data_IF_231937122126
#
_entry.id   IF_231937122126
#
_cell.length_a   1.000
_cell.length_b   1.000
_cell.length_c   1.000
_cell.angle_alpha   90.00
_cell.angle_beta   90.00
_cell.angle_gamma   90.00
#
_symmetry.space_group_name_H-M   'P 1'
#
loop_
_entity.id
_entity.type
_entity.pdbx_description
1 polymer ?
#
# COMPACT_ATOMS: atom_id res chain seq x y z
N UNK A 1 2.00 -3.02 -7.56
CA UNK A 1 2.46 -4.47 -7.01
C UNK A 1 4.05 -5.14 -7.47
N UNK A 2 3.83 -5.63 -8.92
CA UNK A 2 4.89 -6.16 -9.20
C UNK A 2 6.25 -5.48 -9.68
N UNK A 3 6.08 -3.85 -9.77
CA UNK A 3 7.41 -2.95 -10.29
C UNK A 3 7.67 -2.74 -8.34
N UNK A 4 6.37 -2.34 -7.55
CA UNK A 4 6.86 -1.67 -6.31
C UNK A 4 7.66 -2.97 -5.52
N UNK A 5 7.38 -4.11 -5.43
CA UNK A 5 8.32 -5.51 -5.02
C UNK A 5 9.73 -5.59 -5.33
N UNK A 6 9.69 -5.17 -6.90
CA UNK A 6 10.76 -5.58 -7.60
C UNK A 6 11.73 -4.74 -6.65
N UNK A 7 11.43 -3.38 -7.10
CA UNK A 7 12.15 -2.06 -6.40
C UNK A 7 12.35 -2.57 -4.67
N UNK A 8 11.35 -2.95 -3.77
CA UNK A 8 11.84 -3.71 -3.21
C UNK A 8 12.69 -4.63 -2.57
N UNK A 9 12.77 -5.60 -3.31
CA UNK A 9 14.04 -6.51 -3.46
C UNK A 9 15.07 -6.27 -4.02
N UNK A 10 15.18 -4.91 -4.38
CA UNK A 10 16.58 -4.18 -4.54
C UNK A 10 16.70 -2.81 -3.67
N UNK A 11 16.22 -2.96 -2.75
CA UNK A 11 16.73 -1.70 -1.58
C UNK A 11 17.38 -2.22 -0.98
N UNK A 12 17.68 -3.25 -0.66
CA UNK A 12 19.04 -4.04 -0.20
C UNK A 12 20.24 -3.69 -0.28
N UNK A 13 21.13 -2.82 -0.22
CA UNK A 13 21.89 -2.38 -0.41
C UNK A 13 23.16 -3.99 -0.18
N UNK A 14 23.16 -4.89 0.11
CA UNK A 14 23.73 -5.68 0.89
C UNK A 14 22.88 -7.48 0.57
N UNK A 15 21.58 -7.26 0.14
CA UNK A 15 21.07 -8.87 0.07
C UNK A 15 21.18 -8.88 -1.34
N UNK A 16 22.47 -9.67 -1.74
CA UNK A 16 22.75 -10.57 -2.64
C UNK A 16 21.26 -11.87 -2.91
N UNK A 17 20.16 -11.34 -2.75
CA UNK A 17 19.17 -12.51 -3.62
C UNK A 17 19.24 -13.03 -4.68
N UNK A 18 19.17 -14.57 -4.74
CA UNK A 18 19.34 -14.68 -5.96
C UNK A 18 18.20 -14.34 -7.24
N UNK A 19 18.89 -14.69 -8.36
CA UNK A 19 17.58 -13.96 -9.30
C UNK A 19 16.21 -15.25 -9.70
N UNK A 20 16.29 -16.26 -9.26
CA UNK A 20 15.52 -17.10 -8.84
C UNK A 20 14.57 -16.91 -7.78
N UNK A 21 14.90 -16.45 -6.45
CA UNK A 21 14.15 -15.59 -5.61
C UNK A 21 13.20 -14.68 -5.85
N UNK A 22 14.25 -14.13 -6.40
CA UNK A 22 13.16 -12.84 -6.66
C UNK A 22 12.28 -12.90 -7.89
N UNK A 23 12.28 -13.71 -9.31
CA UNK A 23 11.11 -14.00 -10.02
C UNK A 23 10.04 -14.53 -9.42
N UNK A 24 10.80 -15.67 -8.39
CA UNK A 24 9.82 -16.39 -7.43
C UNK A 24 8.82 -15.66 -6.36
N UNK A 25 9.16 -14.50 -5.71
CA UNK A 25 8.38 -13.50 -5.14
C UNK A 25 7.98 -13.03 -6.14
N UNK A 26 7.97 -12.15 -7.57
CA UNK A 26 7.28 -11.45 -8.10
C UNK A 26 6.00 -12.75 -8.78
N UNK A 27 6.01 -13.59 -9.19
CA UNK A 27 4.89 -14.85 -9.25
C UNK A 27 4.78 -14.86 -8.13
N UNK A 28 4.71 -14.86 -6.48
CA UNK A 28 4.02 -14.88 -5.78
C UNK A 28 3.01 -13.63 -6.10
N UNK A 29 3.76 -12.26 -5.50
CA UNK A 29 2.62 -11.17 -5.73
C UNK A 29 1.94 -10.95 -6.48
N UNK A 30 2.19 -11.09 -7.96
CA UNK A 30 1.24 -11.57 -9.18
C UNK A 30 0.21 -12.57 -8.43
N UNK A 31 0.16 -13.69 -8.15
CA UNK A 31 -0.60 -14.61 -7.42
C UNK A 31 -2.12 -14.15 -6.55
N UNK A 32 -1.44 -13.27 -5.58
CA UNK A 32 -1.90 -12.75 -4.45
C UNK A 32 -2.65 -11.50 -5.26
N UNK A 33 -2.35 -10.98 -5.95
CA UNK A 33 -2.74 -9.50 -6.25
C UNK A 33 -3.81 -9.72 -7.28
N UNK A 34 -3.68 -11.15 -8.20
CA UNK A 34 -4.83 -11.83 -8.95
C UNK A 34 -5.67 -12.52 -7.98
N UNK A 35 -5.63 -13.23 -7.03
CA UNK A 35 -6.32 -14.09 -5.83
C UNK A 35 -7.98 -13.33 -6.36
N UNK A 36 -8.35 -12.03 -5.98
CA UNK A 36 -10.10 -11.82 -5.79
C UNK A 36 -10.67 -12.11 -7.50
N UNK A 37 -9.67 -12.05 -8.26
CA UNK A 37 -10.53 -12.23 -9.67
C UNK A 37 -10.68 -13.87 -9.70
N UNK A 38 -10.30 -14.73 -8.79
CA UNK A 38 -10.63 -16.31 -9.55
C UNK A 38 -12.05 -16.47 -8.32
N UNK A 39 -12.87 -17.23 -9.18
CA UNK A 39 -14.49 -16.77 -9.27
C UNK A 39 -14.44 -17.99 -7.65
N UNK A 40 -15.27 -17.70 -6.57
CA UNK A 40 -15.23 -18.36 -5.54
C UNK A 40 -15.92 -19.88 -5.52
N UNK A 41 -15.45 -20.85 -5.87
CA UNK A 41 -15.45 -22.02 -5.89
C UNK A 41 -15.70 -23.03 -5.16
N UNK A 42 -16.53 -22.83 -4.67
CA UNK A 42 -17.80 -24.07 -3.43
C UNK A 42 -17.00 -23.79 -1.96
N UNK A 43 -16.74 -22.68 -1.44
CA UNK A 43 -16.66 -22.69 0.40
C UNK A 43 -15.03 -23.32 0.28
N UNK A 44 -14.07 -22.86 -0.22
CA UNK A 44 -12.40 -22.52 -0.38
C UNK A 44 -12.11 -21.59 -0.38
N UNK A 45 -11.48 -20.49 -0.09
CA UNK A 45 -10.96 -19.39 0.11
C UNK A 45 -9.27 -19.52 -0.68
N UNK A 46 -9.27 -18.83 -1.52
CA UNK A 46 -8.24 -19.43 -2.76
C UNK A 46 -7.18 -18.59 -1.67
N UNK A 47 -6.99 -17.55 -1.15
CA UNK A 47 -5.79 -17.04 -0.73
C UNK A 47 -4.82 -17.96 0.57
N UNK A 48 -5.79 -18.37 1.44
CA UNK A 48 -4.89 -19.31 2.13
C UNK A 48 -4.49 -19.97 1.73
N UNK A 49 -4.60 -20.74 0.53
CA UNK A 49 -3.90 -21.78 -0.34
C UNK A 49 -2.76 -20.89 -0.95
N UNK A 50 -2.78 -20.56 -1.56
CA UNK A 50 -2.26 -19.48 -2.61
C UNK A 50 -0.85 -19.45 -1.28
N UNK A 51 -1.08 -18.61 0.05
CA UNK A 51 -0.22 -18.30 0.89
C UNK A 51 0.70 -19.12 1.35
N UNK A 52 -0.53 -20.89 1.72
CA UNK A 52 0.05 -21.57 2.34
C UNK A 52 1.37 -22.65 1.15
N UNK A 53 0.74 -22.41 0.00
CA UNK A 53 1.48 -23.27 -1.04
C UNK A 53 2.63 -22.49 -1.38
N UNK A 54 2.97 -21.15 -1.46
CA UNK A 54 4.05 -20.20 -2.06
C UNK A 54 4.81 -20.24 -0.95
N UNK A 55 4.49 -20.25 0.28
CA UNK A 55 5.18 -20.30 1.68
C UNK A 55 5.92 -21.41 1.55
N UNK A 56 5.36 -23.22 1.29
CA UNK A 56 6.17 -24.36 1.17
C UNK A 56 7.02 -24.14 0.14
N UNK A 57 6.41 -23.72 -1.12
CA UNK A 57 7.39 -23.46 -2.18
C UNK A 57 8.79 -22.84 -2.12
N UNK A 58 8.33 -21.91 -1.47
CA UNK A 58 9.67 -20.53 -1.34
C UNK A 58 10.78 -21.31 -0.18
N UNK A 59 10.54 -21.98 0.90
CA UNK A 59 10.96 -22.78 1.48
C UNK A 59 12.00 -23.62 0.53
N UNK A 60 11.42 -24.40 -0.25
CA UNK A 60 11.72 -25.46 -1.16
C UNK A 60 13.05 -24.53 -2.02
N UNK A 61 13.02 -23.45 -2.57
CA UNK A 61 13.61 -22.91 -3.59
C UNK A 61 15.06 -21.79 -2.56
N UNK A 62 14.78 -21.61 -1.46
CA UNK A 62 15.84 -21.26 -0.38
C UNK A 62 16.61 -22.16 -0.40
N UNK A 63 16.32 -23.29 0.25
CA UNK A 63 17.18 -24.76 0.14
C UNK A 63 17.82 -25.25 -0.72
N UNK A 64 17.12 -25.16 -1.85
CA UNK A 64 17.74 -25.36 -3.40
C UNK A 64 18.95 -24.02 -3.87
N UNK A 65 18.40 -22.91 -3.81
CA UNK A 65 19.02 -21.64 -4.41
C UNK A 65 19.60 -20.34 -3.62
N UNK A 66 20.19 -20.88 -1.95
CA UNK A 66 20.67 -19.93 -1.06
C UNK A 66 21.94 -20.60 -0.48
N UNK A 67 23.11 -20.11 0.01
CA UNK A 67 23.78 -20.64 0.92
C UNK A 67 23.38 -20.31 2.06
N UNK A 68 23.67 -21.39 2.47
CA UNK A 68 23.49 -21.64 3.99
C UNK A 68 22.89 -20.41 5.12
N UNK A 69 24.30 -19.63 5.07
CA UNK A 69 24.50 -18.90 6.36
C UNK A 69 23.32 -17.87 5.81
N UNK A 70 22.64 -17.17 4.49
CA UNK A 70 21.93 -16.01 3.53
C UNK A 70 20.45 -16.97 3.52
N UNK A 71 20.10 -17.91 3.77
CA UNK A 71 19.25 -18.49 3.54
C UNK A 71 17.97 -18.31 4.37
N UNK A 72 17.85 -18.11 5.52
CA UNK A 72 16.68 -17.55 6.14
C UNK A 72 16.57 -16.07 5.96
N UNK A 73 17.72 -15.10 6.15
CA UNK A 73 17.27 -13.66 5.33
C UNK A 73 16.73 -13.72 3.98
N UNK A 74 17.18 -14.28 3.23
CA UNK A 74 16.82 -13.78 1.86
C UNK A 74 15.77 -14.47 1.52
N UNK A 75 14.81 -15.65 2.15
CA UNK A 75 14.05 -16.19 2.76
C UNK A 75 13.02 -15.17 3.22
N UNK A 76 13.33 -14.25 4.39
CA UNK A 76 12.36 -13.43 5.30
C UNK A 76 12.03 -11.94 4.40
N UNK A 77 12.97 -11.66 3.11
CA UNK A 77 13.05 -10.92 2.41
C UNK A 77 12.46 -11.06 1.19
N UNK A 78 11.82 -11.84 0.74
CA UNK A 78 11.24 -12.67 -0.18
C UNK A 78 9.69 -12.22 0.08
N UNK A 79 9.44 -13.22 1.72
CA UNK A 79 7.97 -13.00 2.05
C UNK A 79 7.48 -11.69 2.71
N UNK A 80 8.44 -10.69 2.92
CA UNK A 80 8.44 -9.59 3.71
C UNK A 80 8.33 -8.69 2.28
N UNK A 81 8.52 -8.63 1.17
CA UNK A 81 8.19 -7.62 -0.40
C UNK A 81 7.08 -8.57 -0.78
N UNK A 82 6.46 -9.85 -0.60
CA UNK A 82 5.34 -10.11 -0.79
C UNK A 82 3.88 -9.51 -0.18
N UNK A 83 4.61 -9.88 1.17
CA UNK A 83 3.11 -9.20 2.32
C UNK A 83 2.87 -7.79 2.49
N UNK A 84 4.22 -6.77 2.33
CA UNK A 84 4.02 -5.54 2.58
C UNK A 84 4.06 -5.03 1.36
N UNK A 85 3.89 -5.66 -0.30
CA UNK A 85 3.75 -4.56 -1.70
C UNK A 85 2.51 -5.29 -2.23
N UNK A 86 2.80 -6.95 -2.03
CA UNK A 86 1.91 -7.42 -3.12
C UNK A 86 0.85 -7.81 -2.49
N UNK A 87 0.57 -8.22 -0.97
CA UNK A 87 -0.78 -8.65 -0.56
C UNK A 87 -1.37 -6.80 -0.14
N UNK A 88 -0.77 -6.18 0.50
CA UNK A 88 -1.29 -4.80 0.61
C UNK A 88 -1.55 -3.94 -0.42
N UNK A 89 -1.26 -4.03 -1.56
CA UNK A 89 -1.57 -3.85 -2.95
C UNK A 89 -2.62 -4.20 -3.53
N UNK A 90 -2.85 -6.02 -2.94
CA UNK A 90 -3.74 -6.98 -3.97
C UNK A 90 -5.24 -6.16 -3.33
N UNK A 91 -5.17 -5.59 -1.84
CA UNK A 91 -6.70 -4.84 -1.97
C UNK A 91 -7.56 -4.03 -2.41
N UNK A 92 -6.79 -3.47 -3.60
CA UNK A 92 -7.20 -1.91 -4.46
C UNK A 92 -8.01 -2.73 -5.49
N UNK A 93 -7.05 -4.25 -6.05
CA UNK A 93 -8.48 -5.25 -6.18
C UNK A 93 -9.13 -5.65 -5.84
N UNK A 94 -9.47 -6.33 -4.73
CA UNK A 94 -10.50 -6.33 -3.81
C UNK A 94 -11.44 -5.46 -4.08
N UNK A 95 -11.34 -4.16 -3.56
CA UNK A 95 -11.77 -2.85 -4.15
C UNK A 95 -12.68 -2.86 -5.34
N UNK A 96 -12.06 -3.24 -6.52
CA UNK A 96 -12.98 -3.03 -7.61
C UNK A 96 -13.17 -3.97 -7.62
N UNK A 97 -13.60 -4.94 -7.06
CA UNK A 97 -14.41 -6.34 -7.36
C UNK A 97 -15.40 -6.48 -6.18
N UNK A 98 -15.29 -5.54 -5.18
CA UNK A 98 -16.09 -5.80 -3.86
C UNK A 98 -17.45 -4.34 -5.10
N UNK A 99 -17.03 -3.61 -5.46
CA UNK A 99 -18.07 -2.78 -6.46
C UNK A 99 -17.79 -2.97 -7.85
N UNK A 100 -18.21 -3.00 -8.90
CA UNK A 100 -18.62 -2.88 -10.25
C UNK A 100 -18.38 -1.98 -10.47
N UNK A 101 -18.84 -0.41 -10.14
CA UNK A 101 -18.29 1.04 -10.33
C UNK A 101 -16.97 1.65 -10.33
N UNK A 102 -16.38 1.12 -9.11
CA UNK A 102 -15.17 1.08 -8.31
C UNK A 102 -15.18 2.70 -7.42
N UNK A 103 -15.91 2.63 -7.22
CA UNK A 103 -16.47 3.84 -6.32
C UNK A 103 -15.51 4.34 -4.98
N UNK A 104 -14.88 2.85 -4.44
CA UNK A 104 -14.58 2.85 -3.33
C UNK A 104 -12.63 3.30 -3.92
N UNK A 105 -12.48 2.44 -4.70
CA UNK A 105 -11.34 2.55 -5.29
C UNK A 105 -10.86 4.10 -5.68
N UNK A 106 -11.89 4.95 -5.79
CA UNK A 106 -11.55 6.11 -6.63
C UNK A 106 -11.99 7.32 -5.21
N UNK A 107 -12.83 6.65 -4.34
CA UNK A 107 -12.82 7.57 -2.81
C UNK A 107 -11.50 7.74 -1.90
N UNK A 108 -11.13 6.57 -1.98
CA UNK A 108 -10.01 5.72 -1.33
C UNK A 108 -8.49 6.98 -2.36
N UNK A 109 -8.11 6.96 -3.31
CA UNK A 109 -7.39 7.21 -3.81
C UNK A 109 -7.57 8.97 -3.65
N UNK A 110 -8.53 9.59 -4.15
CA UNK A 110 -8.41 11.10 -3.96
C UNK A 110 -8.51 11.57 -2.68
N UNK A 111 -9.16 10.82 -1.69
CA UNK A 111 -9.05 11.32 -0.26
C UNK A 111 -7.82 11.20 -0.02
N UNK A 112 -6.90 9.95 -0.20
CA UNK A 112 -4.95 9.80 0.21
C UNK A 112 -4.45 11.12 -0.55
N UNK A 113 -4.72 11.41 -2.06
CA UNK A 113 -4.28 12.30 -3.00
C UNK A 113 -4.47 14.03 -2.39
N UNK A 114 -5.26 14.45 -1.91
CA UNK A 114 -5.88 15.42 -0.76
C UNK A 114 -5.43 15.41 0.34
N UNK A 115 -4.95 14.25 1.09
CA UNK A 115 -4.13 14.07 2.21
C UNK A 115 -2.80 14.66 2.17
N UNK A 116 -2.22 14.18 0.84
CA UNK A 116 -0.85 14.78 0.51
C UNK A 116 -0.82 15.34 0.15
N UNK A 117 -1.41 16.61 -0.44
CA UNK A 117 -1.98 18.10 -1.17
C UNK A 117 -1.89 18.39 0.32
N UNK A 118 -2.95 18.54 1.19
CA UNK A 118 -3.15 19.37 2.11
C UNK A 118 -1.53 19.15 2.81
N UNK A 119 -0.78 17.97 3.39
CA UNK A 119 -0.23 17.99 4.00
C UNK A 119 1.09 18.70 3.67
N UNK A 120 1.28 18.19 2.25
CA UNK A 120 2.31 19.50 1.24
C UNK A 120 2.64 20.51 1.67
N UNK A 121 0.67 21.40 1.34
CA UNK A 121 0.45 22.75 1.58
C UNK A 121 0.63 23.47 2.74
N UNK A 122 -0.03 22.63 4.23
CA UNK A 122 -0.24 23.11 5.49
C UNK A 122 1.15 23.43 5.83
N UNK A 123 2.13 22.38 5.16
CA UNK A 123 3.73 22.14 6.10
C UNK A 123 4.69 22.73 5.42
N UNK A 124 4.27 22.96 4.05
CA UNK A 124 4.92 23.86 3.74
C UNK A 124 5.24 25.34 4.14
N UNK A 125 3.72 26.05 4.52
CA UNK A 125 3.33 27.12 4.50
C UNK A 125 3.52 27.38 6.35
N UNK A 126 3.33 26.62 7.42
CA UNK A 126 3.26 26.51 8.75
C UNK A 126 3.90 25.31 9.02
N UNK A 127 4.63 24.55 8.85
CA UNK A 127 5.12 23.41 9.12
C UNK A 127 6.54 24.11 10.32
N UNK A 128 6.06 23.56 11.54
CA UNK A 128 7.48 24.49 12.51
C UNK A 128 7.76 22.95 13.67
N UNK A 129 7.23 22.33 13.95
CA UNK A 129 7.19 21.20 14.57
C UNK A 129 7.44 19.92 13.13
N UNK A 130 8.55 19.46 13.56
CA UNK A 130 9.24 18.38 12.68
C UNK A 130 8.11 16.62 13.29
N UNK A 131 7.70 15.77 12.83
CA UNK A 131 6.81 14.94 12.95
C UNK A 131 8.20 13.65 13.12
N UNK A 132 8.96 13.13 12.16
CA UNK A 132 9.88 12.68 12.04
C UNK A 132 11.28 12.67 11.38
N UNK A 133 12.10 13.41 12.65
CA UNK A 133 13.22 14.18 12.24
C UNK A 133 14.39 13.27 11.76
N UNK A 134 14.52 12.29 12.37
CA UNK A 134 15.17 11.00 11.60
C UNK A 134 14.83 10.26 10.30
N UNK A 135 14.05 10.08 10.06
CA UNK A 135 13.05 9.21 9.09
C UNK A 135 12.75 10.31 7.51
N UNK A 136 12.13 11.35 8.06
CA UNK A 136 11.50 12.39 7.21
C UNK A 136 11.74 13.69 7.68
N UNK A 137 12.85 14.18 7.64
CA UNK A 137 13.33 15.72 8.34
C UNK A 137 12.12 16.72 7.55
N UNK A 138 11.51 16.59 6.14
CA UNK A 138 10.11 17.40 5.63
C UNK A 138 9.19 17.40 6.33
N UNK A 139 8.83 16.53 7.14
CA UNK A 139 7.09 16.15 7.89
C UNK A 139 7.46 17.09 9.46
N UNK A 140 6.18 17.59 8.74
CA UNK A 140 5.49 18.45 10.46
C UNK A 140 4.10 17.72 10.65
N UNK A 141 3.98 18.42 12.06
CA UNK A 141 3.13 18.16 12.60
C UNK A 141 1.46 18.87 12.11
N UNK A 142 2.18 20.11 11.99
CA UNK A 142 1.25 20.86 11.02
C UNK A 142 1.01 20.31 9.67
N UNK A 143 1.66 19.85 9.04
CA UNK A 143 1.58 19.10 8.07
C UNK A 143 0.67 17.83 8.43
N UNK A 144 0.61 17.20 9.10
CA UNK A 144 -0.04 16.08 9.22
C UNK A 144 -1.70 16.59 9.73
N UNK A 145 -1.50 17.45 10.50
CA UNK A 145 -2.90 18.40 10.67
C UNK A 145 -4.13 18.64 9.35
N UNK A 146 -2.81 19.23 8.50
CA UNK A 146 -3.44 19.87 7.38
C UNK A 146 -4.23 18.71 6.29
N UNK A 147 -2.90 17.45 6.20
CA UNK A 147 -3.36 16.06 5.73
C UNK A 147 -4.77 15.64 5.78
N UNK A 148 -4.74 15.86 7.07
CA UNK A 148 -6.73 14.75 7.79
C UNK A 148 -7.52 15.75 7.73
N UNK A 149 -7.42 17.00 7.87
CA UNK A 149 -8.11 17.91 7.44
C UNK A 149 -9.07 18.12 5.79
N UNK A 150 -7.45 18.05 5.42
CA UNK A 150 -8.24 17.77 3.90
C UNK A 150 -9.12 16.34 3.25
N UNK A 151 -8.38 15.01 3.88
CA UNK A 151 -8.69 14.19 3.81
C UNK A 151 -10.09 13.79 3.99
N UNK A 152 -10.48 13.99 5.44
CA UNK A 152 -12.04 14.53 5.92
C UNK A 152 -12.66 14.84 4.99
N UNK A 153 -12.08 16.84 4.36
CA UNK A 153 -13.17 16.90 3.60
C UNK A 153 -13.41 16.48 2.18
N UNK A 154 -12.44 15.88 1.45
CA UNK A 154 -12.47 15.43 0.03
C UNK A 154 -13.23 13.96 0.64
N UNK A 155 -13.19 13.38 1.44
CA UNK A 155 -14.14 11.98 1.63
C UNK A 155 -15.35 12.33 2.30
N UNK A 156 -15.89 13.10 2.80
CA UNK A 156 -17.11 14.07 2.61
C UNK A 156 -18.15 14.69 1.60
N UNK A 157 -17.05 15.59 0.75
CA UNK A 157 -16.96 16.12 -0.58
C UNK A 157 -17.39 15.06 -1.68
N UNK A 158 -16.66 14.10 -1.51
CA UNK A 158 -16.97 12.80 -2.44
C UNK A 158 -18.29 12.21 -2.40
N UNK A 159 -18.45 11.55 -1.16
CA UNK A 159 -19.90 11.32 -0.84
C UNK A 159 -21.28 11.92 -1.41
N UNK A 160 -20.89 13.58 -0.42
CA UNK A 160 -21.77 14.39 -0.90
C UNK A 160 -22.23 13.95 -2.75
N UNK A 161 -21.20 14.48 -3.35
CA UNK A 161 -21.54 14.60 -4.88
C UNK A 161 -22.03 13.09 -5.16
N UNK A 162 -21.56 12.26 -4.87
CA UNK A 162 -22.09 10.82 -5.19
C UNK A 162 -23.46 10.68 -5.10
N UNK A 163 -23.85 11.02 -4.01
CA UNK A 163 -25.49 11.12 -3.71
C UNK A 163 -26.34 12.56 -4.17
N UNK A 164 -25.76 13.00 -5.20
CA UNK A 164 -26.13 13.54 -6.11
C UNK A 164 -26.93 12.78 -7.23
N UNK A 165 -26.28 11.33 -7.65
CA UNK A 165 -27.12 11.07 -8.54
C UNK A 165 -27.10 9.61 -7.96
N UNK A 166 -28.10 9.05 -8.04
CA UNK A 166 -28.82 7.85 -7.33
C UNK A 166 -28.39 6.66 -8.05
N UNK A 167 -27.93 6.71 -9.71
CA UNK A 167 -26.72 5.11 -10.00
C UNK A 167 -25.54 5.09 -8.89
N UNK A 168 -25.03 6.33 -8.56
CA UNK A 168 -23.74 6.39 -7.68
C UNK A 168 -23.99 6.79 -6.65
N UNK A 169 -24.84 6.64 -5.58
CA UNK A 169 -25.42 6.76 -4.81
C UNK A 169 -24.53 5.47 -3.77
N UNK A 170 -23.88 5.81 -3.30
CA UNK A 170 -22.92 4.61 -2.45
C UNK A 170 -23.96 4.17 -0.35
N UNK A 171 -24.92 4.75 -0.93
CA UNK A 171 -25.54 4.70 0.64
C UNK A 171 -24.70 4.97 1.86
N UNK A 172 -23.42 5.34 1.66
CA UNK A 172 -22.61 5.98 2.78
C UNK A 172 -23.18 7.35 3.42
N UNK A 173 -23.39 7.04 4.71
CA UNK A 173 -23.71 8.22 5.32
C UNK A 173 -22.50 9.15 5.51
N UNK A 174 -22.90 10.27 6.06
CA UNK A 174 -22.01 11.43 5.72
C UNK A 174 -20.83 11.37 6.91
N UNK A 175 -21.15 10.75 8.22
CA UNK A 175 -20.43 10.32 9.38
C UNK A 175 -19.61 9.16 9.35
N UNK A 176 -19.97 8.17 8.40
CA UNK A 176 -18.72 7.40 7.87
C UNK A 176 -17.28 8.16 6.73
N UNK A 177 -17.82 8.68 5.76
CA UNK A 177 -16.96 9.62 5.06
C UNK A 177 -15.82 10.31 6.07
N UNK A 178 -16.09 10.72 7.41
CA UNK A 178 -15.83 11.52 8.13
C UNK A 178 -14.44 10.86 8.55
N UNK A 179 -15.30 9.34 9.47
CA UNK A 179 -14.69 8.51 9.61
C UNK A 179 -13.16 7.80 8.94
N UNK A 180 -13.67 7.73 7.72
CA UNK A 180 -13.09 6.60 6.43
C UNK A 180 -11.79 7.93 6.16
N UNK A 181 -12.10 9.08 6.31
CA UNK A 181 -11.40 10.49 6.11
C UNK A 181 -9.89 10.49 7.02
N UNK A 182 -10.68 10.29 8.45
CA UNK A 182 -9.59 10.05 9.20
C UNK A 182 -8.64 8.54 9.52
N UNK A 183 -9.24 7.84 8.33
CA UNK A 183 -8.43 6.12 9.04
C UNK A 183 -7.45 6.52 7.61
N UNK A 184 -8.26 7.10 6.45
CA UNK A 184 -7.14 7.27 5.15
C UNK A 184 -6.10 8.22 5.19
N UNK A 185 -6.15 9.37 6.13
CA UNK A 185 -5.04 9.92 6.41
C UNK A 185 -4.02 9.73 7.64
N UNK A 186 -4.52 8.80 8.52
CA UNK A 186 -3.50 7.84 9.66
C UNK A 186 -2.61 7.26 8.51
N UNK A 187 -2.87 6.45 7.76
CA UNK A 187 -2.85 4.94 7.34
C UNK A 187 -1.67 5.56 5.77
N UNK A 188 -2.17 6.05 5.50
CA UNK A 188 -1.49 7.35 4.20
C UNK A 188 0.21 7.55 4.26
N UNK A 189 -0.09 8.72 5.63
CA UNK A 189 1.22 9.11 6.57
C UNK A 189 1.87 8.33 7.29
N UNK A 190 1.29 6.67 7.40
CA UNK A 190 2.14 5.83 8.80
C UNK A 190 2.47 5.16 7.24
N UNK A 191 2.44 4.79 6.20
CA UNK A 191 2.26 3.92 4.79
C UNK A 191 3.77 4.79 4.43
N UNK A 192 3.88 6.50 3.87
CA UNK A 192 5.34 6.62 3.84
C UNK A 192 6.01 7.82 4.82
N UNK A 193 5.74 7.33 5.80
CA UNK A 193 6.56 7.04 6.78
C UNK A 193 7.44 5.66 6.86
N UNK A 194 6.44 4.60 7.15
CA UNK A 194 7.15 3.64 6.43
C UNK A 194 8.10 2.85 5.87
N UNK A 195 7.75 3.42 4.76
CA UNK A 195 9.10 3.36 3.12
C UNK A 195 9.81 4.54 3.68
N UNK A 196 9.57 5.57 4.05
CA UNK A 196 10.96 6.87 4.02
C UNK A 196 12.06 5.49 5.06
N UNK A 197 11.51 5.29 6.49
CA UNK A 197 12.24 4.31 7.32
C UNK A 197 13.00 3.19 6.53
N UNK A 198 12.54 2.76 5.85
CA UNK A 198 12.86 1.14 4.87
C UNK A 198 13.89 2.14 4.06
N UNK A 199 13.83 3.05 3.09
CA UNK A 199 14.65 3.69 2.59
C UNK A 199 16.06 4.10 2.95
N UNK A 200 15.83 4.65 4.30
CA UNK A 200 16.68 5.34 5.36
C UNK A 200 17.95 3.61 6.09
N UNK A 201 17.16 2.70 6.49
CA UNK A 201 17.63 1.52 6.76
C UNK A 201 18.51 0.80 5.31
N UNK A 202 18.06 1.18 4.47
CA UNK A 202 18.85 0.62 2.99
C UNK A 202 19.77 1.59 2.40
N UNK A 203 20.47 2.55 2.91
CA UNK A 203 20.99 3.78 2.95
C UNK A 203 20.69 4.26 1.70
N UNK A 204 19.53 4.58 0.83
CA UNK A 204 19.00 5.30 0.01
C UNK A 204 18.24 6.04 0.05
N UNK A 205 17.55 7.00 -0.67
CA UNK A 205 16.33 8.19 -0.09
C UNK A 205 15.48 7.90 -1.38
N UNK A 206 15.22 7.01 -2.73
CA UNK A 206 14.62 6.92 -3.79
C UNK A 206 14.57 4.95 -3.73
N UNK A 207 13.33 4.55 -3.88
CA UNK A 207 13.40 3.09 -3.75
C UNK A 207 13.82 2.70 -4.97
N UNK A 208 13.98 2.88 -5.91
CA UNK A 208 13.93 2.97 -7.86
C UNK A 208 14.18 3.80 -8.75
N UNK A 209 14.76 3.40 -9.83
CA UNK A 209 14.40 4.52 -11.15
C UNK A 209 13.86 4.42 -12.33
N UNK A 210 12.70 3.44 -12.38
CA UNK A 210 12.22 2.59 -12.76
C UNK A 210 11.03 3.54 -13.48
N UNK A 211 10.82 4.79 -13.08
CA UNK A 211 9.81 5.67 -13.82
C UNK A 211 11.03 6.87 -13.65
N UNK A 212 11.36 7.06 -14.53
CA UNK A 212 12.45 8.34 -15.44
C UNK A 212 12.01 9.51 -14.74
N UNK A 213 12.86 10.04 -13.92
CA UNK A 213 12.61 11.61 -13.49
C UNK A 213 11.66 11.69 -12.25
N UNK A 214 11.29 10.74 -11.98
CA UNK A 214 10.28 10.16 -11.16
C UNK A 214 10.63 9.66 -9.64
N UNK A 215 11.51 8.65 -10.09
CA UNK A 215 12.21 8.04 -8.19
C UNK A 215 11.55 6.80 -9.00
N UNK A 216 11.43 5.81 -8.10
CA UNK A 216 10.23 4.56 -8.07
C UNK A 216 8.95 4.43 -8.19
N UNK A 217 9.09 3.29 -8.75
CA UNK A 217 7.00 3.13 -8.59
C UNK A 217 6.96 2.75 -7.27
N UNK A 218 7.77 2.50 -6.35
CA UNK A 218 7.31 2.63 -4.79
C UNK A 218 7.10 3.29 -3.91
N UNK A 219 7.73 4.25 -4.60
CA UNK A 219 8.04 5.58 -4.17
C UNK A 219 6.44 6.62 -4.57
N UNK A 220 5.93 6.46 -5.24
CA UNK A 220 4.69 6.47 -5.58
C UNK A 220 3.19 6.17 -5.09
N UNK A 221 3.50 4.87 -4.80
CA UNK A 221 1.97 4.19 -3.80
C UNK A 221 2.26 3.76 -2.31
N UNK A 222 3.61 4.52 -1.94
CA UNK A 222 4.16 4.38 -0.43
C UNK A 222 3.12 4.53 0.64
N UNK A 223 2.09 5.73 0.39
CA UNK A 223 0.92 6.25 1.32
C UNK A 223 -0.39 4.96 0.87
N UNK A 224 -0.07 4.73 -0.41
CA UNK A 224 -1.35 3.82 -1.01
C UNK A 224 -1.32 2.34 -0.59
N UNK A 225 -0.66 1.83 -0.19
CA UNK A 225 -0.01 0.84 0.24
C UNK A 225 -0.79 0.12 1.43
N UNK A 226 -0.89 1.17 1.91
CA UNK A 226 -1.66 1.15 3.66
C UNK A 226 -3.38 1.21 3.68
N UNK A 227 -3.34 2.07 2.30
CA UNK A 227 -5.03 2.92 2.43
C UNK A 227 -5.48 1.96 2.38
N UNK A 228 -5.17 0.84 0.82
CA UNK A 228 -6.09 0.06 0.88
C UNK A 228 -6.60 -1.09 1.09
N UNK A 229 -6.11 -1.87 2.16
CA UNK A 229 -6.99 -2.69 3.11
C UNK A 229 -7.57 -1.92 4.14
N UNK A 230 -7.41 -0.85 4.40
CA UNK A 230 -8.16 0.02 5.71
C UNK A 230 -9.20 0.01 5.08
N UNK A 231 -9.33 0.55 3.85
CA UNK A 231 -10.71 0.81 3.00
C UNK A 231 -11.56 -0.35 3.21
N UNK A 232 -10.63 -1.50 2.42
CA UNK A 232 -11.43 -2.55 2.51
C UNK A 232 -12.08 -3.22 3.31
N UNK A 233 -11.36 -3.12 4.00
CA UNK A 233 -11.91 -3.99 5.79
C UNK A 233 -12.57 -2.63 6.32
N UNK A 234 -13.01 -1.60 6.32
CA UNK A 234 -13.93 -0.67 6.60
C UNK A 234 -15.53 -1.16 6.23
N UNK A 235 -15.32 -0.77 4.54
CA UNK A 235 -16.16 -1.35 4.04
C UNK A 235 -17.01 -2.71 3.92
N UNK A 236 -16.30 -3.70 4.08
CA UNK A 236 -17.03 -4.96 4.31
C UNK A 236 -17.51 -5.02 5.88
N UNK A 237 -16.81 -4.23 6.58
CA UNK A 237 -17.57 -4.31 8.51
C UNK A 237 -18.35 -3.02 8.49
N UNK A 238 -18.60 -2.20 7.69
CA UNK A 238 -19.20 -1.30 8.06
C UNK A 238 -20.71 -0.74 6.63
N UNK A 239 -20.24 -1.87 6.05
CA UNK A 239 -21.36 -2.14 4.97
C UNK A 239 -22.26 -3.21 4.54
#
# INVERSE_FOLDING_TARGET
>A
ALGGTFEFYHLGKGENVNRPLIYFGLLWSLAIVLSPLIPYYKAVDSLPIIMAFATVVSLFCVLCYSPREKAFHNWAWIVAGVIYVGWMLSYWLSLRVLDDRGIWVYLAMFTTFANDTGAFFVGRKWGKHRLAPAISPGKSWEGALGGLLSAILAAVGIVAILKLNPELDSGLPCWQAIILGCLISLFAQAGDLVESLLKRNAGVKDSGKLLPGHGGVLDRFDSLIFVGPIVYYYIVLAL
#
